data_IF_531689623083
#
_entry.id   IF_531689623083
#
_cell.length_a   1.000
_cell.length_b   1.000
_cell.length_c   1.000
_cell.angle_alpha   90.00
_cell.angle_beta   90.00
_cell.angle_gamma   90.00
#
_symmetry.space_group_name_H-M   'P 1'
#
loop_
_entity.id
_entity.type
_entity.pdbx_description
1 polymer ?
#
# COMPACT_ATOMS: atom_id res chain seq x y z
N UNK A 1 -13.99 -3.20 -16.74
CA UNK A 1 -12.66 -3.32 -17.46
C UNK A 1 -12.67 -1.99 -18.45
N UNK A 2 -12.28 -1.28 -18.82
CA UNK A 2 -11.63 -0.53 -20.24
C UNK A 2 -11.20 -1.22 -21.11
N UNK A 3 -11.25 -0.30 -22.16
CA UNK A 3 -10.41 -1.01 -23.68
C UNK A 3 -8.59 -1.07 -23.39
N UNK A 4 -8.45 -0.08 -22.29
CA UNK A 4 -7.03 -0.61 -21.84
C UNK A 4 -6.93 -2.06 -20.54
N UNK A 5 -7.69 -2.56 -20.68
CA UNK A 5 -7.63 -3.70 -19.84
C UNK A 5 -7.66 -3.11 -18.02
N UNK A 6 -7.51 -2.60 -18.02
CA UNK A 6 -7.90 -1.69 -16.49
C UNK A 6 -9.41 -1.76 -16.52
N UNK A 7 -9.10 -1.68 -14.60
CA UNK A 7 -10.12 -1.49 -13.46
C UNK A 7 -10.81 0.16 -13.85
N UNK A 8 -11.50 0.67 -14.13
CA UNK A 8 -12.37 1.47 -13.51
C UNK A 8 -13.48 1.75 -12.59
N UNK A 9 -13.93 2.32 -11.35
CA UNK A 9 -14.37 1.91 -10.36
C UNK A 9 -14.79 3.41 -9.74
N UNK A 10 -16.25 3.57 -9.54
CA UNK A 10 -17.08 4.78 -8.74
C UNK A 10 -17.08 5.74 -9.20
N UNK A 11 -17.97 6.70 -8.39
CA UNK A 11 -18.16 8.25 -9.04
C UNK A 11 -17.66 8.74 -7.47
N UNK A 12 -17.90 10.16 -7.24
CA UNK A 12 -17.57 10.96 -6.57
C UNK A 12 -18.25 10.99 -4.92
N UNK A 13 -19.05 10.01 -5.29
CA UNK A 13 -19.73 9.75 -3.87
C UNK A 13 -19.71 8.15 -3.73
N UNK A 14 -18.74 7.64 -4.05
CA UNK A 14 -18.43 6.00 -3.63
C UNK A 14 -17.37 5.70 -3.38
N UNK A 15 -17.23 4.52 -2.02
CA UNK A 15 -15.91 4.59 -1.52
C UNK A 15 -16.05 3.01 -1.93
N UNK A 16 -15.02 2.93 -3.21
CA UNK A 16 -14.89 1.58 -3.46
C UNK A 16 -13.44 1.30 -3.38
N UNK A 17 -12.70 1.38 -2.44
CA UNK A 17 -11.19 1.46 -2.11
C UNK A 17 -11.19 1.39 -0.52
N UNK A 18 -10.30 0.53 0.16
CA UNK A 18 -10.09 0.43 1.79
C UNK A 18 -9.92 1.93 2.18
N UNK A 19 -10.00 3.16 1.54
CA UNK A 19 -10.18 4.79 2.07
C UNK A 19 -11.32 5.11 2.13
N UNK A 20 -12.13 4.37 2.85
CA UNK A 20 -13.84 4.61 2.45
C UNK A 20 -14.12 5.77 3.80
N UNK A 21 -13.12 6.10 4.15
CA UNK A 21 -14.22 7.45 5.08
C UNK A 21 -15.29 8.44 4.44
N UNK A 22 -16.53 8.59 5.28
CA UNK A 22 -17.62 8.92 4.83
C UNK A 22 -18.31 9.64 5.97
N UNK A 23 -18.32 10.83 5.93
CA UNK A 23 -19.69 11.38 6.76
C UNK A 23 -21.04 11.69 6.10
N UNK A 24 -22.28 11.42 6.63
CA UNK A 24 -23.25 11.29 5.82
C UNK A 24 -23.08 10.97 4.38
N UNK A 25 -23.13 11.96 3.42
CA UNK A 25 -22.97 11.73 2.11
C UNK A 25 -21.74 12.09 1.62
N UNK A 26 -21.39 12.44 2.66
CA UNK A 26 -19.77 13.04 1.81
C UNK A 26 -18.68 12.24 1.87
N UNK A 27 -17.94 11.88 1.16
CA UNK A 27 -16.51 10.91 1.02
C UNK A 27 -15.67 11.88 1.05
N UNK A 28 -14.82 11.66 1.60
CA UNK A 28 -13.67 12.92 2.03
C UNK A 28 -12.13 12.10 0.78
N UNK A 29 -12.57 10.45 0.37
CA UNK A 29 -11.12 10.36 -0.58
C UNK A 29 -12.31 9.16 -1.25
N UNK A 30 -12.86 9.67 -2.09
CA UNK A 30 -13.39 9.06 -3.36
C UNK A 30 -12.65 8.21 -4.07
N UNK A 31 -11.62 8.62 -4.80
CA UNK A 31 -10.79 7.90 -5.39
C UNK A 31 -11.33 7.05 -6.36
N UNK A 32 -12.50 7.37 -6.69
CA UNK A 32 -12.90 7.10 -8.34
C UNK A 32 -12.29 7.22 -9.53
N UNK A 33 -12.56 6.24 -10.39
CA UNK A 33 -11.83 5.75 -11.91
C UNK A 33 -10.67 4.76 -11.46
N UNK A 34 -9.20 5.08 -12.13
CA UNK A 34 -8.63 3.97 -12.25
C UNK A 34 -7.75 4.17 -10.90
N UNK A 35 -8.12 3.79 -9.66
CA UNK A 35 -7.06 3.61 -8.53
C UNK A 35 -6.13 2.37 -8.27
N UNK A 36 -4.65 2.95 -8.39
CA UNK A 36 -3.43 2.34 -8.54
C UNK A 36 -3.41 0.69 -7.72
N UNK A 37 -4.03 0.61 -6.67
CA UNK A 37 -4.35 -0.35 -5.72
C UNK A 37 -5.06 -1.38 -6.51
N UNK A 38 -6.27 -0.54 -6.94
CA UNK A 38 -6.99 -2.06 -7.85
C UNK A 38 -6.42 -3.06 -9.04
N UNK A 39 -5.98 -1.84 -9.51
CA UNK A 39 -5.24 -2.54 -11.12
C UNK A 39 -4.17 -3.32 -10.55
N UNK A 40 -3.05 -2.60 -9.44
CA UNK A 40 -2.36 -4.10 -8.90
C UNK A 40 -3.20 -5.65 -8.11
N UNK A 41 -4.19 -5.55 -7.86
CA UNK A 41 -4.61 -6.46 -7.09
C UNK A 41 -5.33 -7.22 -8.25
N UNK A 42 -5.76 -6.54 -9.03
CA UNK A 42 -6.58 -6.80 -10.87
C UNK A 42 -5.45 -7.66 -11.11
N UNK A 43 -4.55 -6.72 -11.75
CA UNK A 43 -3.30 -7.99 -12.20
C UNK A 43 -2.37 -8.95 -11.66
N UNK A 44 -2.69 -9.18 -9.92
CA UNK A 44 -2.40 -10.27 -9.35
C UNK A 44 -3.12 -11.04 -9.66
N UNK A 45 -4.84 -10.89 -9.09
CA UNK A 45 -5.68 -12.17 -9.59
C UNK A 45 -5.85 -12.71 -11.18
N UNK A 46 -5.54 -12.06 -12.21
CA UNK A 46 -5.12 -12.37 -13.52
C UNK A 46 -4.21 -13.40 -13.60
N UNK A 47 -2.81 -13.04 -13.42
CA UNK A 47 -1.73 -14.40 -13.27
C UNK A 47 -2.29 -15.10 -11.77
N UNK A 48 -2.78 -15.25 -11.22
CA UNK A 48 -3.51 -16.80 -9.99
C UNK A 48 -4.72 -16.89 -11.23
N UNK A 49 -5.49 -16.72 -12.10
CA UNK A 49 -6.25 -17.08 -12.81
C UNK A 49 -5.69 -18.34 -13.64
N UNK A 50 -4.58 -17.37 -14.42
CA UNK A 50 -3.12 -18.11 -15.61
C UNK A 50 -3.19 -19.40 -14.78
N UNK A 51 -2.65 -19.58 -13.62
CA UNK A 51 -2.16 -20.84 -12.63
C UNK A 51 -3.17 -21.57 -12.92
N UNK A 52 -4.66 -21.11 -11.63
CA UNK A 52 -5.34 -22.26 -11.74
C UNK A 52 -6.38 -22.95 -12.97
N UNK A 53 -6.16 -21.55 -14.08
CA UNK A 53 -6.81 -22.55 -15.44
C UNK A 53 -5.80 -23.40 -16.30
N UNK A 54 -4.55 -22.77 -15.74
CA UNK A 54 -3.63 -23.91 -16.22
C UNK A 54 -3.52 -25.80 -15.32
N UNK A 55 -4.04 -25.35 -14.62
CA UNK A 55 -3.86 -26.81 -13.65
C UNK A 55 -5.76 -27.55 -13.65
N UNK A 56 -6.48 -26.21 -13.49
CA UNK A 56 -8.01 -26.89 -13.54
C UNK A 56 -8.74 -26.74 -14.44
N UNK A 57 -8.25 -26.23 -15.89
CA UNK A 57 -9.37 -25.53 -17.10
C UNK A 57 -8.39 -26.71 -17.95
N UNK A 58 -8.04 -25.65 -18.99
CA UNK A 58 -7.31 -25.77 -20.09
C UNK A 58 -6.23 -25.02 -20.33
N UNK A 59 -5.65 -24.87 -21.29
CA UNK A 59 -4.18 -24.53 -21.90
C UNK A 59 -4.87 -23.32 -22.81
N UNK A 60 -5.98 -23.53 -23.64
CA UNK A 60 -6.31 -21.83 -23.67
C UNK A 60 -7.02 -21.27 -23.08
N UNK A 61 -7.71 -21.55 -21.89
CA UNK A 61 -8.52 -20.57 -20.59
C UNK A 61 -6.87 -20.04 -20.00
N UNK A 62 -6.14 -20.72 -19.49
CA UNK A 62 -4.63 -20.29 -19.44
C UNK A 62 -3.95 -19.09 -20.62
N UNK A 63 -4.09 -18.98 -21.65
CA UNK A 63 -3.26 -18.51 -22.46
C UNK A 63 -4.02 -16.98 -22.90
N UNK A 64 -5.41 -17.27 -22.40
CA UNK A 64 -6.49 -16.36 -22.58
C UNK A 64 -6.06 -15.27 -21.32
N UNK A 65 -5.89 -15.64 -19.79
CA UNK A 65 -5.32 -15.32 -18.84
C UNK A 65 -4.06 -14.65 -19.00
N UNK A 66 -2.87 -15.20 -19.59
CA UNK A 66 -1.75 -14.82 -20.00
C UNK A 66 -2.00 -13.32 -20.92
N UNK A 67 -2.83 -13.67 -21.85
CA UNK A 67 -2.68 -12.24 -23.01
C UNK A 67 -2.95 -10.98 -22.28
N UNK A 68 -4.28 -11.37 -21.62
CA UNK A 68 -5.23 -10.11 -20.12
C UNK A 68 -3.93 -9.84 -19.48
N UNK A 69 -2.91 -10.54 -18.95
CA UNK A 69 -2.22 -9.96 -17.77
C UNK A 69 -1.09 -9.07 -18.63
N UNK A 70 -0.43 -9.56 -19.72
CA UNK A 70 0.11 -9.03 -20.49
C UNK A 70 -0.37 -7.49 -20.88
N UNK A 71 -1.37 -7.49 -21.31
CA UNK A 71 -2.53 -5.95 -21.73
C UNK A 71 -2.32 -5.29 -20.44
N UNK A 72 -2.55 -5.43 -19.06
CA UNK A 72 -2.60 -4.69 -17.95
C UNK A 72 -1.42 -4.24 -17.88
N UNK A 73 -0.61 -5.48 -17.72
CA UNK A 73 1.03 -5.06 -17.34
C UNK A 73 1.37 -3.64 -18.08
N UNK A 74 1.25 -3.77 -19.37
CA UNK A 74 1.79 -2.77 -20.30
C UNK A 74 1.11 -1.07 -20.05
N UNK A 75 -0.47 -1.48 -19.86
CA UNK A 75 -0.89 -0.45 -20.03
C UNK A 75 -0.53 0.07 -18.35
N UNK A 76 -1.08 -0.55 -17.73
CA UNK A 76 -0.58 -0.40 -15.85
C UNK A 76 1.21 0.72 -16.09
N UNK A 77 1.72 0.09 -16.42
CA UNK A 77 3.27 0.56 -16.48
C UNK A 77 3.85 1.60 -17.54
N UNK A 78 3.15 2.10 -18.70
CA UNK A 78 2.77 3.07 -19.53
C UNK A 78 1.67 4.43 -18.50
N UNK A 79 0.70 4.13 -17.66
CA UNK A 79 0.02 4.99 -17.82
C UNK A 79 0.17 5.53 -16.04
N UNK A 80 0.93 4.75 -15.03
CA UNK A 80 0.89 4.96 -13.53
C UNK A 80 1.80 5.51 -12.96
N UNK A 81 3.31 5.97 -14.28
CA UNK A 81 4.31 6.46 -13.27
C UNK A 81 4.55 7.67 -13.88
N UNK A 82 4.86 8.38 -12.68
CA UNK A 82 5.24 9.87 -12.46
C UNK A 82 6.17 10.11 -12.36
N UNK A 83 6.88 10.60 -13.48
CA UNK A 83 8.56 10.88 -13.60
C UNK A 83 9.42 12.06 -12.54
N UNK A 84 7.83 13.35 -12.68
CA UNK A 84 8.26 13.97 -11.96
C UNK A 84 8.02 14.22 -10.57
N UNK A 85 7.29 13.42 -9.87
CA UNK A 85 7.06 12.56 -8.38
C UNK A 85 8.25 11.29 -8.29
N UNK A 86 8.77 11.04 -9.30
CA UNK A 86 9.19 9.71 -8.86
C UNK A 86 8.42 8.50 -8.46
N UNK A 87 7.30 8.87 -8.29
CA UNK A 87 6.29 7.71 -7.60
C UNK A 87 4.78 7.43 -8.77
N UNK A 88 3.91 6.64 -8.76
CA UNK A 88 2.65 6.23 -9.31
C UNK A 88 2.05 7.61 -8.98
N UNK A 89 0.84 7.59 -9.69
CA UNK A 89 -0.19 8.18 -9.40
C UNK A 89 -1.44 7.83 -8.89
N UNK A 90 -1.81 8.10 -7.44
CA UNK A 90 -2.96 7.27 -6.68
C UNK A 90 -3.66 6.62 -7.19
N UNK A 91 -4.75 7.52 -7.95
CA UNK A 91 -5.41 6.98 -9.18
C UNK A 91 -5.08 7.99 -10.59
N UNK A 92 -5.20 7.58 -11.65
CA UNK A 92 -5.06 8.39 -13.16
C UNK A 92 -5.42 9.55 -12.84
N UNK A 93 -4.34 10.26 -12.96
CA UNK A 93 -4.59 11.95 -12.84
C UNK A 93 -4.77 12.67 -11.56
N UNK A 94 -4.88 11.76 -10.59
CA UNK A 94 -4.15 12.36 -8.82
C UNK A 94 -3.03 12.08 -8.67
N UNK A 95 -1.59 13.11 -8.87
CA UNK A 95 -0.47 12.80 -8.24
C UNK A 95 -0.50 13.03 -6.57
N UNK A 96 -1.21 12.60 -5.91
CA UNK A 96 -0.81 12.71 -4.57
C UNK A 96 -0.26 11.71 -4.47
N UNK A 97 0.87 11.47 -3.34
CA UNK A 97 1.63 10.56 -2.62
C UNK A 97 0.85 10.08 -1.51
N UNK A 98 0.51 8.70 -1.93
CA UNK A 98 -0.46 7.69 -1.19
C UNK A 98 0.53 6.13 -1.13
N UNK A 99 0.28 5.78 0.23
CA UNK A 99 1.11 4.24 0.08
C UNK A 99 0.63 3.29 -0.54
N UNK A 100 -0.70 3.27 -1.45
CA UNK A 100 -1.11 2.56 -2.43
C UNK A 100 -0.42 2.14 -3.27
N UNK A 101 0.08 3.06 -3.84
CA UNK A 101 1.46 2.20 -4.87
C UNK A 101 2.34 1.24 -4.69
N UNK A 102 2.54 0.70 -3.21
CA UNK A 102 3.19 -0.31 -3.04
C UNK A 102 2.76 -2.03 -3.18
N UNK A 103 1.34 -1.67 -3.54
CA UNK A 103 0.44 -2.82 -4.03
C UNK A 103 1.24 -3.31 -5.22
N UNK A 104 1.70 -2.52 -6.28
CA UNK A 104 2.43 -2.55 -7.61
C UNK A 104 3.56 -3.11 -7.22
N UNK A 105 4.06 -3.43 -5.79
CA UNK A 105 5.40 -4.48 -5.95
C UNK A 105 5.35 -5.55 -4.52
N UNK A 106 4.33 -5.44 -3.78
CA UNK A 106 4.29 -6.26 -2.65
C UNK A 106 3.44 -7.60 -2.98
N UNK A 107 2.70 -7.83 -4.07
CA UNK A 107 1.80 -8.44 -4.10
C UNK A 107 2.52 -10.12 -4.64
N UNK A 108 2.01 -10.99 -4.97
CA UNK A 108 2.58 -12.62 -5.24
C UNK A 108 3.31 -12.49 -6.53
N UNK A 109 2.30 -11.61 -7.41
CA UNK A 109 2.86 -10.96 -8.85
C UNK A 109 2.55 -9.72 -9.28
N UNK A 110 3.88 -8.90 -8.61
CA UNK A 110 4.15 -7.27 -8.90
C UNK A 110 3.39 -6.90 -10.31
N UNK A 111 2.87 -6.20 -10.54
CA UNK A 111 2.67 -5.44 -11.55
C UNK A 111 3.78 -4.70 -12.31
N UNK A 112 4.50 -3.87 -11.35
CA UNK A 112 5.95 -3.37 -11.73
C UNK A 112 6.71 -4.27 -11.39
N UNK A 113 8.30 -4.21 -12.52
CA UNK A 113 9.34 -4.85 -12.24
C UNK A 113 9.86 -4.60 -10.78
N UNK A 114 10.29 -5.73 -9.98
CA UNK A 114 10.73 -5.14 -8.71
C UNK A 114 12.15 -4.96 -8.27
N UNK A 115 13.42 -5.01 -9.57
CA UNK A 115 14.38 -4.67 -9.59
C UNK A 115 14.87 -3.72 -10.33
N UNK A 116 13.55 -3.17 -10.61
CA UNK A 116 13.85 -1.72 -11.53
C UNK A 116 14.14 -0.44 -11.05
N UNK A 117 14.74 0.76 -11.80
CA UNK A 117 14.62 1.96 -11.48
C UNK A 117 13.33 2.52 -10.62
N UNK A 118 11.86 2.19 -11.27
CA UNK A 118 10.82 2.68 -10.94
C UNK A 118 10.28 1.95 -9.37
N UNK A 119 10.44 0.56 -8.98
CA UNK A 119 10.62 -0.13 -8.09
C UNK A 119 11.36 1.19 -6.74
N UNK A 120 12.58 1.05 -7.29
CA UNK A 120 13.39 2.07 -6.18
C UNK A 120 12.84 2.93 -6.34
N UNK A 121 12.46 4.15 -7.20
CA UNK A 121 12.02 5.50 -6.91
C UNK A 121 10.53 5.58 -5.92
N UNK A 122 9.59 4.79 -6.44
CA UNK A 122 8.65 3.98 -5.15
C UNK A 122 8.68 3.98 -3.92
N UNK A 123 10.06 2.92 -3.29
CA UNK A 123 10.12 2.31 -2.11
C UNK A 123 11.29 3.83 -1.64
N UNK A 124 11.60 4.28 -1.96
CA UNK A 124 12.28 5.73 -1.74
C UNK A 124 11.51 7.02 -1.52
N UNK A 125 10.20 7.10 -2.09
CA UNK A 125 9.44 7.93 -1.90
C UNK A 125 8.73 7.38 -0.96
N UNK A 126 8.20 6.59 -0.76
CA UNK A 126 7.29 5.74 0.46
C UNK A 126 7.95 6.14 1.92
N UNK A 127 9.59 5.64 1.50
CA UNK A 127 10.32 6.01 3.03
C UNK A 127 10.48 7.27 3.41
N UNK A 128 10.57 8.26 2.17
CA UNK A 128 11.52 10.22 2.36
C UNK A 128 9.87 10.20 3.31
N UNK A 129 8.67 10.18 2.57
CA UNK A 129 7.01 11.21 2.75
C UNK A 129 6.32 10.65 3.60
N UNK A 130 6.12 8.86 3.47
CA UNK A 130 4.59 8.20 4.10
C UNK A 130 5.60 7.16 5.47
N UNK A 131 6.71 6.92 5.27
CA UNK A 131 7.27 5.81 6.40
C UNK A 131 7.25 6.55 7.94
N UNK A 132 7.05 6.62 9.02
CA UNK A 132 7.35 6.71 10.30
C UNK A 132 7.25 5.53 11.22
N UNK A 133 7.50 5.53 12.28
CA UNK A 133 7.70 4.45 13.62
C UNK A 133 6.37 3.98 13.86
N UNK A 134 5.32 3.98 13.35
CA UNK A 134 4.63 3.07 13.83
C UNK A 134 3.90 2.67 12.24
N UNK A 135 3.84 3.35 10.92
CA UNK A 135 3.17 2.80 9.89
C UNK A 135 3.52 3.74 9.09
N UNK A 136 2.53 3.77 8.26
CA UNK A 136 2.41 4.69 6.78
C UNK A 136 1.85 5.49 6.66
N UNK A 137 2.30 7.00 6.76
CA UNK A 137 1.07 7.72 6.70
C UNK A 137 0.05 7.35 4.97
N UNK A 138 -0.93 8.10 5.33
CA UNK A 138 -2.10 8.08 3.94
C UNK A 138 -1.70 8.87 3.25
N UNK A 139 -1.42 10.09 3.40
CA UNK A 139 -1.14 11.29 2.71
C UNK A 139 -0.01 11.87 3.27
N UNK A 140 1.16 12.66 2.08
CA UNK A 140 2.33 12.70 2.52
C UNK A 140 2.05 14.53 2.94
N UNK A 141 2.73 14.76 3.51
CA UNK A 141 3.14 16.02 4.50
C UNK A 141 3.06 17.03 3.29
N UNK A 142 2.62 18.00 3.19
CA UNK A 142 2.59 19.20 1.87
C UNK A 142 1.71 18.58 0.80
N UNK A 143 1.22 17.90 0.83
CA UNK A 143 -0.51 17.27 -0.15
C UNK A 143 -1.50 17.97 0.26
N UNK A 144 -2.35 18.56 -0.50
CA UNK A 144 -3.58 19.33 -0.60
C UNK A 144 -4.51 18.82 0.70
N UNK A 145 -4.93 18.79 1.65
CA UNK A 145 -5.99 17.96 2.71
C UNK A 145 -4.75 17.58 3.68
N UNK A 146 -3.69 17.44 3.60
CA UNK A 146 -3.02 16.58 4.68
C UNK A 146 -3.17 17.26 6.43
N UNK A 147 -3.37 16.20 7.08
CA UNK A 147 -3.82 16.17 8.35
C UNK A 147 -3.32 14.80 9.31
N UNK A 148 -2.62 15.70 10.26
CA UNK A 148 -1.68 15.13 10.96
C UNK A 148 -2.57 14.39 12.32
N UNK A 149 -3.37 15.37 12.81
CA UNK A 149 -4.02 14.23 14.05
C UNK A 149 -5.70 14.12 13.76
N UNK A 150 -5.75 13.09 14.53
CA UNK A 150 -7.04 12.47 14.23
C UNK A 150 -7.81 12.55 15.39
N UNK A 151 -8.37 13.60 15.33
CA UNK A 151 -9.93 14.26 16.61
C UNK A 151 -10.82 15.11 16.37
N UNK A 152 -11.57 15.43 17.76
CA UNK A 152 -12.82 16.18 17.11
C UNK A 152 -14.06 15.70 17.01
N UNK A 153 -14.74 15.94 16.38
CA UNK A 153 -15.99 15.40 15.82
C UNK A 153 -15.96 14.22 14.85
N UNK A 154 -17.22 13.14 14.64
CA UNK A 154 -17.10 12.36 13.98
C UNK A 154 -16.76 13.02 12.17
N UNK A 155 -17.37 14.32 11.74
CA UNK A 155 -17.06 14.99 10.42
C UNK A 155 -15.59 14.86 10.67
N UNK A 156 -14.49 15.79 11.49
CA UNK A 156 -13.10 15.62 11.81
C UNK A 156 -12.92 14.87 11.86
N UNK A 157 -12.75 13.75 12.25
CA UNK A 157 -11.88 12.17 12.27
C UNK A 157 -12.16 11.67 10.88
N UNK A 158 -13.16 11.65 10.60
CA UNK A 158 -13.20 11.06 9.24
C UNK A 158 -12.51 12.02 7.76
N UNK A 159 -12.84 13.01 8.21
CA UNK A 159 -11.86 13.91 7.36
C UNK A 159 -10.13 13.54 7.42
N UNK A 160 -9.72 13.29 9.06
CA UNK A 160 -8.51 13.20 8.60
C UNK A 160 -8.01 11.64 8.32
N UNK A 161 -9.11 10.59 8.53
CA UNK A 161 -9.20 8.74 8.54
C UNK A 161 -8.25 8.78 7.67
N UNK A 162 -7.81 9.04 6.41
CA UNK A 162 -7.47 8.58 4.93
C UNK A 162 -6.53 10.01 4.47
N UNK A 163 -6.30 10.59 5.19
CA UNK A 163 -5.76 12.40 4.65
C UNK A 163 -4.58 12.51 5.52
N UNK A 164 -3.76 11.36 6.21
CA UNK A 164 -2.33 11.64 6.46
C UNK A 164 -2.38 10.61 7.70
N UNK A 165 -3.18 10.25 8.23
CA UNK A 165 -3.31 9.35 9.64
C UNK A 165 -2.04 8.58 9.13
N UNK A 166 -1.46 7.85 10.42
CA UNK A 166 -0.82 7.11 10.36
C UNK A 166 -1.43 5.76 10.66
N UNK A 167 -1.09 4.61 10.00
CA UNK A 167 -1.98 3.11 9.08
C UNK A 167 -0.71 1.86 9.59
N UNK A 168 -0.77 1.03 10.83
CA UNK A 168 0.75 0.04 11.12
C UNK A 168 0.61 -1.34 9.73
N UNK A 169 -0.90 -1.53 9.57
CA UNK A 169 -0.97 -2.94 8.60
C UNK A 169 -0.03 -2.46 7.29
N UNK A 170 0.01 -0.84 6.63
CA UNK A 170 0.51 -0.52 5.95
C UNK A 170 2.12 -1.52 5.62
N UNK A 171 2.64 -1.50 6.93
CA UNK A 171 4.06 -1.45 6.63
C UNK A 171 4.22 -2.93 6.47
N UNK A 172 3.00 -3.76 6.12
CA UNK A 172 3.20 -5.21 5.56
C UNK A 172 3.11 -5.25 4.03
N UNK A 173 2.90 -4.24 3.29
CA UNK A 173 2.92 -4.10 1.91
C UNK A 173 4.76 -3.43 1.74
N UNK A 174 4.83 -2.64 2.74
CA UNK A 174 6.86 -2.16 2.42
C UNK A 174 7.54 -3.05 2.82
N UNK A 175 7.41 -4.18 3.71
CA UNK A 175 7.84 -5.41 3.74
C UNK A 175 7.97 -6.16 2.71
N UNK A 176 7.09 -6.84 2.23
CA UNK A 176 6.92 -7.72 0.86
C UNK A 176 7.31 -6.62 -0.15
N UNK A 177 7.38 -5.80 -0.36
CA UNK A 177 8.30 -5.09 -1.38
C UNK A 177 9.58 -4.95 -1.53
N UNK A 178 9.73 -4.95 -0.46
CA UNK A 178 11.41 -5.11 0.15
C UNK A 178 11.72 -6.35 -0.36
N UNK A 179 11.05 -7.62 0.01
CA UNK A 179 11.01 -8.91 0.01
C UNK A 179 11.33 -9.39 -1.29
N UNK A 180 10.71 -9.22 -2.03
CA UNK A 180 10.28 -9.18 -3.64
C UNK A 180 11.27 -8.14 -4.43
N UNK A 181 11.55 -6.94 -4.10
CA UNK A 181 13.00 -6.80 -4.78
C UNK A 181 14.25 -7.91 -4.44
N UNK A 182 14.48 -7.97 -3.20
CA UNK A 182 15.59 -9.07 -2.36
C UNK A 182 15.70 -9.88 -3.78
N UNK A 183 14.20 -10.45 -3.88
CA UNK A 183 14.19 -12.14 -4.72
C UNK A 183 14.78 -11.63 -6.26
N UNK A 184 13.61 -10.44 -6.99
CA UNK A 184 14.26 -9.93 -7.99
C UNK A 184 15.91 -9.74 -8.26
N UNK A 185 16.35 -9.06 -7.42
CA UNK A 185 17.81 -8.71 -7.54
C UNK A 185 18.93 -9.72 -7.74
N UNK A 186 19.71 -9.31 -8.94
CA UNK A 186 20.83 -10.44 -9.42
C UNK A 186 22.12 -9.51 -8.46
N UNK A 187 22.48 -8.23 -8.15
CA UNK A 187 23.95 -7.60 -8.03
C UNK A 187 23.71 -7.89 -6.82
N UNK A 188 25.08 -8.67 -6.23
CA UNK A 188 25.79 -9.32 -4.95
C UNK A 188 25.56 -8.25 -3.84
N UNK A 189 26.09 -7.01 -4.31
CA UNK A 189 26.11 -5.83 -3.42
C UNK A 189 24.84 -5.03 -3.07
N UNK A 190 24.03 -4.83 -3.74
CA UNK A 190 22.41 -4.74 -3.97
C UNK A 190 21.72 -4.96 -2.93
N UNK A 191 21.53 -6.81 -3.32
CA UNK A 191 21.22 -7.87 -2.71
C UNK A 191 21.78 -7.57 -1.28
N UNK A 192 23.29 -7.55 -0.88
CA UNK A 192 23.36 -7.31 0.75
C UNK A 192 22.90 -5.94 1.24
N UNK A 193 22.82 -4.68 0.66
CA UNK A 193 22.14 -4.08 1.44
C UNK A 193 20.50 -3.74 1.33
N UNK A 194 20.01 -4.79 0.58
CA UNK A 194 18.62 -5.06 0.96
C UNK A 194 18.04 -6.18 2.20
N UNK A 195 19.19 -6.60 2.13
CA UNK A 195 19.80 -7.98 3.55
C UNK A 195 19.38 -6.89 4.81
N UNK A 196 20.10 -6.57 4.47
CA UNK A 196 20.44 -5.52 5.75
C UNK A 196 19.20 -4.71 6.31
N UNK A 197 18.76 -3.85 5.28
CA UNK A 197 17.51 -2.77 5.42
C UNK A 197 16.29 -3.40 5.83
N UNK A 198 16.23 -5.17 5.30
CA UNK A 198 14.96 -5.93 5.69
C UNK A 198 15.38 -6.21 7.32
N UNK A 199 16.42 -6.34 7.50
CA UNK A 199 17.07 -6.80 9.08
C UNK A 199 16.60 -5.92 9.83
N UNK A 200 17.47 -4.69 9.24
CA UNK A 200 17.32 -3.28 10.44
C UNK A 200 15.57 -3.04 10.78
N UNK A 201 14.76 -3.11 9.24
CA UNK A 201 12.98 -2.80 9.00
C UNK A 201 12.89 -3.60 10.26
N UNK A 202 13.01 -5.08 10.84
CA UNK A 202 12.13 -6.30 11.16
C UNK A 202 12.83 -6.05 12.78
N UNK A 203 13.77 -5.96 13.03
CA UNK A 203 14.53 -5.02 14.29
C UNK A 203 13.08 -3.67 15.04
N UNK A 204 13.72 -3.02 14.01
CA UNK A 204 12.84 -1.58 14.59
C UNK A 204 11.46 -1.80 14.93
N UNK A 205 10.70 -2.45 13.83
CA UNK A 205 9.29 -2.68 14.39
C UNK A 205 9.16 -3.69 15.63
N UNK A 206 10.07 -4.80 15.86
CA UNK A 206 10.17 -5.43 17.05
C UNK A 206 10.30 -4.66 18.05
N UNK A 207 11.53 -3.81 18.21
CA UNK A 207 11.22 -3.02 19.41
C UNK A 207 10.19 -1.89 19.39
N UNK A 208 9.98 -1.24 18.63
CA UNK A 208 8.56 -0.30 18.65
C UNK A 208 7.13 -0.71 19.26
N UNK A 209 7.01 -2.17 18.54
CA UNK A 209 5.32 -3.10 18.80
C UNK A 209 5.63 -3.43 20.07
N UNK A 210 6.41 -4.15 20.46
CA UNK A 210 6.95 -4.96 21.85
C UNK A 210 6.83 -3.87 22.83
N UNK A 211 7.31 -2.32 22.68
CA UNK A 211 7.07 -1.37 23.86
C UNK A 211 5.60 -0.69 24.09
N UNK A 212 5.08 -0.91 22.64
CA UNK A 212 3.70 -0.12 21.71
C UNK A 212 2.23 -1.55 22.62
N UNK A 213 2.57 -2.82 22.90
CA UNK A 213 1.96 -3.65 23.46
C UNK A 213 1.93 -3.49 24.93
N UNK A 214 2.99 -3.16 25.84
CA UNK A 214 3.14 -3.46 26.85
C UNK A 214 3.39 -1.82 27.63
N UNK A 215 3.29 -0.94 26.91
CA UNK A 215 3.87 0.55 27.65
C UNK A 215 2.40 1.48 27.14
N UNK A 216 1.73 1.09 26.16
CA UNK A 216 0.96 2.54 25.31
C UNK A 216 -0.02 2.15 24.88
N UNK A 217 -0.74 2.60 24.17
CA UNK A 217 -2.33 2.48 23.80
C UNK A 217 -2.81 1.46 24.71
N UNK A 218 -3.73 0.11 24.07
CA UNK A 218 -4.59 -1.01 24.44
C UNK A 218 -3.05 -2.08 24.83
N UNK A 219 -2.83 -2.35 26.11
CA UNK A 219 -1.76 -3.05 26.66
C UNK A 219 -2.30 -4.66 26.02
N UNK A 220 -1.40 -5.28 25.41
CA UNK A 220 -1.57 -7.24 25.08
C UNK A 220 -2.09 -6.02 23.41
N UNK A 221 -2.40 -5.12 22.50
CA UNK A 221 -3.04 -5.28 21.44
C UNK A 221 -1.98 -4.07 20.48
N UNK A 222 -2.60 -3.66 19.47
CA UNK A 222 -1.92 -2.82 18.54
C UNK A 222 -3.33 -2.18 18.18
N UNK A 223 -3.64 -0.47 18.10
CA UNK A 223 -4.49 -0.01 17.89
C UNK A 223 -4.59 0.32 16.34
N UNK A 224 -5.50 0.42 15.75
CA UNK A 224 -6.02 0.48 14.18
C UNK A 224 -4.96 1.65 13.69
N UNK A 225 -5.04 2.56 14.41
CA UNK A 225 -3.82 3.99 13.50
C UNK A 225 -3.36 4.82 14.45
N UNK A 226 -2.10 5.82 13.91
CA UNK A 226 -2.07 6.74 14.93
C UNK A 226 -1.90 8.04 14.45
N UNK A 227 -1.77 9.33 15.37
CA UNK A 227 -1.66 10.51 14.86
C UNK A 227 -0.12 10.42 14.09
N UNK A 228 0.08 11.02 13.00
CA UNK A 228 1.40 11.44 12.37
C UNK A 228 1.69 12.48 12.80
N UNK A 229 1.41 13.48 14.01
CA UNK A 229 2.06 14.41 14.42
C UNK A 229 2.72 13.90 15.50
N UNK A 230 3.86 13.84 16.29
CA UNK A 230 4.47 13.47 17.14
C UNK A 230 3.50 14.15 18.82
N UNK A 231 3.62 13.19 19.34
CA UNK A 231 4.21 11.82 19.88
C UNK A 231 3.38 10.30 19.26
N UNK A 232 2.61 10.34 18.01
CA UNK A 232 2.30 9.30 17.65
C UNK A 232 1.32 8.84 18.35
N UNK A 233 -0.15 9.36 18.72
CA UNK A 233 -1.06 9.06 19.76
C UNK A 233 -1.56 7.69 19.40
N UNK A 234 -1.67 6.61 19.59
CA UNK A 234 -2.74 5.57 19.53
C UNK A 234 -4.09 6.36 19.20
N UNK A 235 -5.01 5.90 18.38
CA UNK A 235 -6.42 6.18 17.73
C UNK A 235 -7.15 5.23 16.99
N UNK A 236 -8.53 5.57 17.00
CA UNK A 236 -9.43 4.42 15.97
C UNK A 236 -9.53 3.44 17.35
N UNK A 237 -9.77 2.11 16.23
CA UNK A 237 -10.14 1.28 17.50
C UNK A 237 -8.77 0.43 18.07
N UNK A 238 -9.46 0.29 19.37
CA UNK A 238 -8.09 -0.52 20.53
C UNK A 238 -7.84 -1.32 20.41
N UNK A 239 -7.34 -2.14 19.11
CA UNK A 239 -7.18 -3.49 18.63
C UNK A 239 -7.65 -3.76 17.82
N UNK A 240 -6.97 -3.56 16.80
CA UNK A 240 -7.26 -3.90 15.21
C UNK A 240 -6.43 -5.11 14.41
N UNK A 241 -7.25 -6.18 13.66
CA UNK A 241 -7.12 -7.64 13.63
C UNK A 241 -6.00 -7.27 12.37
N UNK A 242 -6.09 -6.19 11.10
CA UNK A 242 -4.81 -6.44 10.53
C UNK A 242 -3.78 -5.48 10.91
N UNK A 243 -3.54 -4.62 12.10
CA UNK A 243 -2.28 -3.82 12.60
C UNK A 243 -1.88 -4.91 13.32
N UNK A 244 -2.70 -5.96 14.17
CA UNK A 244 -1.66 -7.07 14.72
C UNK A 244 -0.98 -7.96 14.05
N UNK A 245 -1.76 -8.72 12.68
CA UNK A 245 -1.42 -9.56 11.85
C UNK A 245 -0.25 -9.36 11.11
N UNK A 246 -0.18 -7.95 10.58
CA UNK A 246 0.85 -7.70 9.77
C UNK A 246 2.36 -7.58 10.95
N UNK A 247 2.17 -6.82 11.88
CA UNK A 247 3.41 -6.77 12.83
C UNK A 247 3.54 -8.28 13.26
N UNK A 248 2.91 -8.73 13.39
CA UNK A 248 3.16 -10.33 13.55
C UNK A 248 3.97 -10.92 12.74
N UNK A 249 3.77 -11.00 11.60
CA UNK A 249 3.72 -11.57 10.39
C UNK A 249 5.46 -11.16 9.90
N UNK A 250 5.25 -9.71 10.14
CA UNK A 250 7.10 -9.35 10.02
C UNK A 250 8.45 -9.21 10.74
N UNK A 251 7.12 -9.56 12.38
CA UNK A 251 8.40 -9.89 13.05
C UNK A 251 8.93 -11.50 13.16
N UNK A 252 8.11 -12.45 12.59
CA UNK A 252 8.17 -14.17 12.50
C UNK A 252 8.49 -14.84 11.78
N UNK A 253 7.96 -13.80 10.20
CA UNK A 253 8.69 -14.25 8.92
C UNK A 253 10.05 -13.85 8.60
#
# INVERSE_FOLDING_TARGET
MDKDSLISSGTEDTQNTWMDAKYGNHCFTPRNGKAVEINSLWYNAIKIMEKLSAKFESKAASKYYTKLAEKVKTSFNEQFYNPKKKCLYDVLGDAKVRPNQLFSLSLSYPVIEPNSEIAKNIVSTVEKKLLNKYGLKTLAKGEKGYIDIYEGDGFRRDSSYHQGITWPWLLGLYYDSLKNMLKAEKDKKVKKELEVKISDFKESIKKTFTKEILERGTVGSIGEIYDSKLPNLPKGAIAQAWSVAEIFRIIYK
#
